data_IF_533594170411
#
_entry.id   IF_533594170411
#
_cell.length_a   1.000
_cell.length_b   1.000
_cell.length_c   1.000
_cell.angle_alpha   90.00
_cell.angle_beta   90.00
_cell.angle_gamma   90.00
#
_symmetry.space_group_name_H-M   'P 1'
#
loop_
_entity.id
_entity.type
_entity.pdbx_description
1 polymer ?
#
# COMPACT_ATOMS: atom_id res chain seq x y z
N UNK A 1 13.18 5.63 -28.42
CA UNK A 1 12.91 6.62 -27.74
C UNK A 1 13.34 6.92 -26.21
N UNK A 2 14.83 7.37 -25.68
CA UNK A 2 15.17 7.46 -24.52
C UNK A 2 14.45 8.65 -23.31
N UNK A 3 13.45 8.08 -23.11
CA UNK A 3 12.77 8.78 -22.10
C UNK A 3 13.78 9.05 -20.93
N UNK A 4 13.39 10.47 -20.19
CA UNK A 4 14.17 11.25 -19.25
C UNK A 4 15.52 10.80 -18.87
N UNK A 5 16.48 11.16 -20.18
CA UNK A 5 17.78 11.07 -20.10
C UNK A 5 18.68 11.82 -19.66
N UNK A 6 17.91 12.62 -18.83
CA UNK A 6 18.33 13.74 -17.51
C UNK A 6 18.34 12.57 -16.08
N UNK A 7 18.17 11.48 -16.40
CA UNK A 7 17.42 10.71 -14.99
C UNK A 7 19.08 10.13 -14.70
N UNK A 8 19.38 9.64 -16.11
CA UNK A 8 20.62 8.52 -16.13
C UNK A 8 19.83 7.17 -16.30
N UNK A 9 19.16 7.03 -16.13
CA UNK A 9 18.95 5.24 -15.37
C UNK A 9 18.97 4.34 -15.90
N UNK A 10 19.90 3.53 -15.69
CA UNK A 10 20.06 2.35 -17.05
C UNK A 10 18.85 0.69 -16.40
N UNK A 11 18.57 -0.03 -17.27
CA UNK A 11 17.15 -0.56 -16.96
C UNK A 11 17.51 -1.59 -15.57
N UNK A 12 18.53 -1.79 -15.15
CA UNK A 12 19.44 -2.47 -13.73
C UNK A 12 18.28 -1.98 -13.11
N UNK A 13 18.74 -0.32 -12.40
CA UNK A 13 18.11 0.67 -11.31
C UNK A 13 16.84 0.54 -10.80
N UNK A 14 16.21 -0.10 -11.64
CA UNK A 14 14.43 0.08 -11.79
C UNK A 14 13.84 -1.63 -11.97
N UNK A 15 13.23 -2.05 -10.81
CA UNK A 15 12.43 -3.53 -10.80
C UNK A 15 10.92 -3.45 -10.65
N UNK A 16 10.29 -3.01 -11.39
CA UNK A 16 8.84 -3.29 -10.72
C UNK A 16 8.57 -4.94 -10.08
N UNK A 17 7.87 -4.32 -8.54
CA UNK A 17 7.53 -5.51 -7.90
C UNK A 17 6.22 -5.64 -8.46
N UNK A 18 5.23 -4.95 -7.85
CA UNK A 18 3.91 -5.20 -8.37
C UNK A 18 2.65 -4.07 -8.15
N UNK A 19 1.63 -3.83 -8.97
CA UNK A 19 0.41 -3.31 -9.18
C UNK A 19 -0.40 -2.97 -8.01
N UNK A 20 -0.50 -1.63 -7.58
CA UNK A 20 -1.89 -1.11 -6.79
C UNK A 20 -2.39 -0.45 -7.29
N UNK A 21 -4.08 -0.19 -7.14
CA UNK A 21 -4.96 0.62 -7.20
C UNK A 21 -6.39 0.03 -7.09
N UNK A 22 -7.33 0.76 -7.76
CA UNK A 22 -8.63 0.38 -7.44
C UNK A 22 -8.91 -0.92 -8.23
N UNK A 23 -10.00 -2.07 -7.61
CA UNK A 23 -10.24 -3.20 -8.28
C UNK A 23 -10.81 -3.28 -9.50
N UNK A 24 -11.55 -1.99 -10.13
CA UNK A 24 -12.39 -1.78 -11.40
C UNK A 24 -12.12 -0.53 -11.95
N UNK A 25 -10.53 0.16 -11.37
CA UNK A 25 -10.58 1.43 -12.26
C UNK A 25 -9.17 1.03 -13.12
N UNK A 26 -9.12 1.71 -14.63
CA UNK A 26 -8.32 1.88 -16.06
C UNK A 26 -7.22 2.15 -15.02
N UNK A 27 -7.02 3.10 -14.05
CA UNK A 27 -6.00 3.73 -13.15
C UNK A 27 -5.11 2.42 -12.40
N UNK A 28 -3.64 2.11 -12.68
CA UNK A 28 -3.01 1.30 -11.33
C UNK A 28 -1.83 2.03 -11.34
N UNK A 29 -1.21 2.20 -9.67
CA UNK A 29 -0.10 2.67 -9.49
C UNK A 29 0.95 1.36 -9.24
N UNK A 30 2.59 1.03 -10.07
CA UNK A 30 3.39 0.26 -10.01
C UNK A 30 4.19 0.52 -8.27
N UNK A 31 4.36 -0.24 -8.22
CA UNK A 31 5.62 -0.29 -6.85
C UNK A 31 6.66 -0.44 -7.38
N UNK A 32 7.82 0.03 -7.41
CA UNK A 32 9.23 -0.92 -7.87
C UNK A 32 10.05 -0.33 -6.98
N UNK A 33 11.17 -1.19 -6.98
CA UNK A 33 12.07 -1.01 -6.15
C UNK A 33 13.64 -0.30 -7.26
N UNK A 34 14.46 0.40 -6.06
CA UNK A 34 15.34 1.06 -7.07
C UNK A 34 16.47 1.23 -5.64
N UNK A 35 17.51 1.65 -6.80
CA UNK A 35 19.06 1.59 -6.07
C UNK A 35 19.19 3.05 -5.11
N UNK A 36 19.52 2.84 -4.11
CA UNK A 36 19.57 3.95 -3.06
C UNK A 36 19.76 5.14 -3.63
N UNK A 37 21.06 5.04 -4.48
CA UNK A 37 21.33 6.60 -5.30
C UNK A 37 20.60 7.29 -5.80
N UNK A 38 19.69 6.37 -6.80
CA UNK A 38 18.28 6.63 -7.57
C UNK A 38 17.09 6.80 -6.82
N UNK A 39 16.72 6.55 -5.91
CA UNK A 39 15.56 6.76 -5.29
C UNK A 39 15.35 8.31 -4.84
N UNK A 40 16.82 8.77 -4.28
CA UNK A 40 17.09 10.12 -3.65
C UNK A 40 16.32 11.21 -5.12
N UNK A 41 16.79 10.73 -5.96
CA UNK A 41 16.89 11.51 -7.70
C UNK A 41 15.68 11.58 -7.74
N UNK A 42 14.75 10.18 -7.80
CA UNK A 42 13.49 10.12 -7.96
C UNK A 42 12.36 10.79 -7.33
N UNK A 43 12.14 10.60 -6.23
CA UNK A 43 11.33 10.69 -5.21
C UNK A 43 10.96 12.26 -5.38
N UNK A 44 9.58 12.32 -5.59
CA UNK A 44 8.97 13.70 -5.77
C UNK A 44 8.62 14.08 -7.12
N UNK A 45 9.70 13.78 -8.79
CA UNK A 45 10.07 14.09 -9.44
C UNK A 45 8.94 13.06 -10.46
N UNK A 46 8.54 13.70 -11.51
CA UNK A 46 7.21 13.32 -12.61
C UNK A 46 8.71 12.29 -13.44
N UNK A 47 8.47 11.29 -13.88
CA UNK A 47 9.05 9.86 -14.49
C UNK A 47 7.99 9.83 -16.20
N UNK A 48 8.63 9.80 -17.70
CA UNK A 48 7.99 9.68 -18.50
C UNK A 48 7.79 8.42 -18.93
N UNK A 49 6.92 7.48 -18.64
CA UNK A 49 6.42 6.31 -19.14
C UNK A 49 5.61 6.36 -20.53
N UNK A 50 6.27 5.76 -21.56
CA UNK A 50 5.13 6.59 -23.06
C UNK A 50 4.31 7.39 -23.07
N UNK A 51 3.72 8.04 -23.25
CA UNK A 51 2.89 9.45 -23.40
C UNK A 51 2.13 9.71 -21.74
N UNK A 52 2.96 9.06 -20.81
CA UNK A 52 1.98 9.63 -19.45
C UNK A 52 3.41 9.77 -18.07
N UNK A 53 3.09 11.55 -17.79
CA UNK A 53 3.97 11.55 -16.65
C UNK A 53 3.98 11.02 -15.28
N UNK A 54 4.26 10.22 -15.02
CA UNK A 54 3.65 9.54 -13.37
C UNK A 54 4.74 9.72 -12.31
N UNK A 55 4.30 10.83 -11.84
CA UNK A 55 4.57 11.12 -10.43
C UNK A 55 4.91 10.12 -9.43
N UNK A 56 6.26 9.76 -9.04
CA UNK A 56 7.17 9.38 -8.09
C UNK A 56 6.69 9.53 -6.77
N UNK A 57 6.27 8.86 -6.25
CA UNK A 57 6.23 8.99 -4.34
C UNK A 57 6.53 7.60 -3.48
N UNK A 58 6.58 8.05 -2.42
CA UNK A 58 7.40 6.87 -1.67
C UNK A 58 6.13 6.18 -1.56
N UNK A 59 6.60 4.66 -1.35
CA UNK A 59 5.32 3.81 -0.90
C UNK A 59 5.27 3.35 0.15
N UNK A 60 4.96 3.50 1.62
CA UNK A 60 4.33 2.65 2.35
C UNK A 60 3.06 2.08 2.58
N UNK A 61 2.99 0.82 3.08
CA UNK A 61 1.58 0.15 3.25
C UNK A 61 1.46 -0.17 4.37
N UNK A 62 0.43 -0.28 5.32
CA UNK A 62 0.18 -0.81 6.28
C UNK A 62 -0.27 -2.09 6.82
N UNK A 63 0.18 -2.96 6.77
CA UNK A 63 -0.79 -4.65 6.73
C UNK A 63 -1.65 -4.37 7.82
N UNK A 64 -3.00 -4.17 7.53
CA UNK A 64 -3.98 -5.07 8.57
C UNK A 64 -4.09 -6.77 8.30
N UNK A 65 -4.14 -6.86 9.79
CA UNK A 65 -4.30 -8.44 10.42
C UNK A 65 -5.75 -8.51 10.15
N UNK A 66 -5.83 -9.76 9.37
CA UNK A 66 -7.63 -10.48 8.35
C UNK A 66 -7.76 -11.62 10.08
N UNK A 67 -7.22 -11.38 10.93
CA UNK A 67 -8.20 -12.27 12.12
C UNK A 67 -8.15 -11.15 13.22
N UNK A 68 -7.61 -10.19 13.69
CA UNK A 68 -8.04 -9.03 14.56
C UNK A 68 -8.30 -7.51 14.22
N UNK A 69 -8.06 -7.27 12.90
CA UNK A 69 -8.04 -5.96 12.05
C UNK A 69 -7.23 -5.06 12.51
N UNK A 70 -6.26 -5.33 13.64
CA UNK A 70 -5.32 -4.51 13.93
C UNK A 70 -4.28 -4.79 13.02
N UNK A 71 -3.48 -3.35 13.28
CA UNK A 71 -2.04 -3.23 12.08
C UNK A 71 -0.84 -3.22 12.22
N UNK A 72 -0.06 -3.80 11.80
CA UNK A 72 1.39 -4.10 11.72
C UNK A 72 1.53 -5.42 11.92
N UNK A 73 0.86 -6.56 11.68
CA UNK A 73 1.50 -8.08 12.31
C UNK A 73 0.49 -8.61 11.21
N UNK A 74 1.06 -9.48 10.68
CA UNK A 74 0.30 -10.69 9.67
C UNK A 74 -0.57 -11.34 10.68
N UNK A 75 -1.63 -12.57 10.35
CA UNK A 75 -2.56 -12.97 10.64
C UNK A 75 -1.89 -14.69 10.94
N UNK A 76 -0.43 -14.74 10.84
CA UNK A 76 0.29 -16.17 11.40
C UNK A 76 0.82 -15.78 12.85
N UNK A 77 1.61 -14.82 13.37
CA UNK A 77 1.61 -13.87 14.59
C UNK A 77 0.30 -13.75 15.39
N UNK A 78 -0.92 -13.93 15.32
CA UNK A 78 -2.12 -13.78 15.84
C UNK A 78 -2.06 -15.03 16.10
N UNK A 79 -1.94 -15.21 17.76
CA UNK A 79 -2.14 -16.30 18.85
C UNK A 79 -3.78 -16.93 19.29
N UNK A 80 -5.02 -15.97 18.97
CA UNK A 80 -5.93 -16.35 19.84
C UNK A 80 -6.89 -16.68 18.68
N UNK A 81 -7.81 -17.51 18.65
CA UNK A 81 -8.41 -18.55 17.88
C UNK A 81 -9.89 -17.49 17.52
N UNK A 82 -10.11 -16.86 18.23
CA UNK A 82 -11.11 -15.86 17.55
C UNK A 82 -11.05 -14.85 16.62
N UNK A 83 -11.28 -14.70 15.18
CA UNK A 83 -11.20 -13.78 14.52
C UNK A 83 -12.01 -13.26 14.45
N UNK A 84 -12.03 -11.42 14.27
CA UNK A 84 -12.55 -10.08 15.57
C UNK A 84 -13.06 -9.73 13.51
N UNK A 85 -14.13 -9.97 13.17
CA UNK A 85 -15.29 -8.90 12.40
C UNK A 85 -14.72 -7.79 11.32
N UNK A 86 -14.94 -7.04 10.48
CA UNK A 86 -13.81 -5.97 10.01
C UNK A 86 -15.22 -5.01 10.07
N UNK A 87 -16.62 -5.50 9.74
CA UNK A 87 -17.60 -4.42 9.69
C UNK A 87 -17.96 -3.96 11.11
N UNK A 88 -18.17 -5.14 12.40
CA UNK A 88 -19.11 -4.97 13.52
C UNK A 88 -18.20 -5.32 14.85
N UNK A 89 -16.51 -5.49 14.57
CA UNK A 89 -15.97 -5.93 15.66
C UNK A 89 -16.50 -6.65 16.43
N UNK A 90 -17.22 -7.45 16.25
CA UNK A 90 -17.78 -8.22 17.00
C UNK A 90 -16.66 -9.62 17.00
N UNK A 91 -16.46 -10.92 17.89
CA UNK A 91 -15.64 -11.78 17.54
C UNK A 91 -16.27 -12.83 17.03
N UNK A 92 -15.43 -14.02 16.89
CA UNK A 92 -16.26 -15.36 15.98
C UNK A 92 -17.36 -15.77 15.16
N UNK A 93 -17.16 -14.63 14.39
CA UNK A 93 -18.27 -14.79 13.03
C UNK A 93 -17.92 -14.43 11.86
N UNK A 94 -18.10 -15.02 10.81
CA UNK A 94 -18.35 -14.59 9.43
C UNK A 94 -19.09 -13.56 9.45
N UNK A 95 -18.87 -13.16 7.83
CA UNK A 95 -19.88 -12.31 6.96
C UNK A 95 -21.60 -12.66 6.60
N UNK A 96 -21.28 -13.83 6.51
CA UNK A 96 -22.61 -14.75 6.67
C UNK A 96 -23.45 -14.87 7.56
N UNK A 97 -22.67 -14.66 8.54
CA UNK A 97 -23.25 -14.91 10.04
C UNK A 97 -23.38 -13.51 10.99
N UNK A 98 -23.13 -12.54 10.12
CA UNK A 98 -23.75 -11.19 10.89
C UNK A 98 -24.74 -10.67 10.93
N UNK A 99 -25.28 -11.12 12.32
CA UNK A 99 -26.82 -10.70 12.62
C UNK A 99 -26.56 -9.05 12.61
N UNK A 100 -27.12 -7.98 11.45
CA UNK A 100 -27.25 -6.78 11.32
C UNK A 100 -26.90 -5.81 12.24
N UNK A 101 -25.45 -6.46 13.11
CA UNK A 101 -24.95 -4.96 14.16
C UNK A 101 -24.48 -3.75 13.26
N UNK A 102 -24.37 -3.05 14.18
CA UNK A 102 -24.11 -1.75 13.81
C UNK A 102 -22.43 -1.62 13.43
N UNK A 103 -22.28 -1.03 12.18
CA UNK A 103 -21.05 -0.99 11.18
C UNK A 103 -20.02 -0.08 12.98
N UNK A 104 -18.87 -1.10 13.33
CA UNK A 104 -17.88 -0.73 14.17
C UNK A 104 -16.42 -0.49 13.83
N UNK A 105 -15.98 0.21 14.00
CA UNK A 105 -14.02 -0.34 13.82
C UNK A 105 -13.71 -1.02 14.82
N UNK A 106 -12.72 -2.12 14.67
CA UNK A 106 -12.24 -2.85 16.12
C UNK A 106 -11.60 -1.94 16.07
N UNK A 107 -10.48 -0.95 15.75
CA UNK A 107 -9.65 -0.27 16.29
C UNK A 107 -9.59 1.27 17.21
N UNK A 108 -10.84 1.88 16.19
CA UNK A 108 -11.02 3.13 16.83
C UNK A 108 -12.50 3.00 17.17
N UNK A 109 -13.48 2.17 17.32
CA UNK A 109 -14.47 2.22 18.26
C UNK A 109 -15.48 3.36 17.16
N UNK A 110 -14.99 3.84 15.91
CA UNK A 110 -16.25 5.05 15.44
C UNK A 110 -17.13 4.16 14.72
N UNK A 111 -18.20 4.39 14.11
CA UNK A 111 -19.35 3.83 13.32
C UNK A 111 -18.78 3.43 12.03
N UNK A 112 -17.49 2.95 11.69
CA UNK A 112 -17.05 3.09 10.11
C UNK A 112 -16.27 1.95 10.20
N UNK A 113 -16.26 1.39 8.99
CA UNK A 113 -15.60 -0.25 8.79
C UNK A 113 -13.99 -0.29 9.32
N UNK A 114 -13.63 -1.46 9.61
CA UNK A 114 -12.30 -1.49 10.10
C UNK A 114 -11.41 -0.92 8.94
N UNK A 115 -10.33 -0.04 9.17
CA UNK A 115 -9.21 0.40 8.18
C UNK A 115 -9.99 2.06 7.56
N UNK A 116 -11.00 2.42 7.73
CA UNK A 116 -11.31 3.58 7.38
C UNK A 116 -10.37 4.84 7.18
N UNK A 117 -10.29 5.57 6.35
CA UNK A 117 -9.21 6.72 6.07
C UNK A 117 -9.12 7.37 7.38
N UNK A 118 -9.93 7.68 7.93
CA UNK A 118 -9.95 8.80 9.34
C UNK A 118 -10.04 7.88 10.44
N UNK A 119 -9.59 6.85 10.45
CA UNK A 119 -9.12 5.72 11.42
C UNK A 119 -7.45 6.33 12.55
N UNK A 120 -7.68 6.59 13.43
CA UNK A 120 -6.80 7.17 14.46
C UNK A 120 -5.50 6.41 14.43
N UNK A 121 -6.52 5.05 14.64
CA UNK A 121 -5.20 3.86 15.09
C UNK A 121 -4.09 3.61 13.58
N UNK A 122 -5.44 3.72 12.11
CA UNK A 122 -4.09 3.31 11.17
C UNK A 122 -3.70 4.42 10.90
N UNK A 123 -4.01 5.40 11.02
CA UNK A 123 -2.55 7.01 10.45
C UNK A 123 -1.73 6.64 12.03
N UNK A 124 -2.09 5.91 13.16
CA UNK A 124 -0.68 5.88 13.76
C UNK A 124 0.39 5.13 13.50
N UNK A 125 -0.47 3.73 12.81
CA UNK A 125 0.55 2.48 12.58
C UNK A 125 1.28 2.80 11.00
N UNK A 126 0.63 3.85 9.94
CA UNK A 126 1.36 4.59 8.96
C UNK A 126 2.48 5.50 8.98
N UNK A 127 2.09 6.31 10.50
CA UNK A 127 3.46 7.23 10.89
C UNK A 127 4.47 6.02 11.30
N UNK A 128 4.18 5.18 11.86
CA UNK A 128 5.48 4.07 12.05
C UNK A 128 5.94 3.50 11.24
N UNK A 129 5.32 3.43 10.26
CA UNK A 129 5.90 2.36 8.99
C UNK A 129 6.39 3.63 8.20
N UNK A 130 6.50 4.38 8.27
CA UNK A 130 7.44 5.89 7.37
C UNK A 130 8.26 5.75 8.28
N UNK A 131 8.35 6.12 8.94
CA UNK A 131 9.51 6.52 9.82
C UNK A 131 10.34 5.16 9.92
N UNK A 132 10.03 3.86 10.11
CA UNK A 132 10.75 3.00 10.05
C UNK A 132 11.87 2.97 8.63
N UNK A 133 10.65 3.03 7.76
CA UNK A 133 11.61 3.03 6.54
C UNK A 133 12.62 4.38 6.41
N UNK A 134 11.89 5.67 6.96
CA UNK A 134 13.04 6.50 7.08
C UNK A 134 14.23 6.26 7.58
N UNK A 135 14.40 5.10 8.36
CA UNK A 135 15.25 4.95 9.09
C UNK A 135 16.29 3.53 8.20
N UNK A 136 15.62 2.42 7.72
CA UNK A 136 15.92 1.73 7.14
C UNK A 136 16.53 2.26 5.88
N UNK A 137 16.01 3.52 5.37
CA UNK A 137 16.94 3.90 4.22
C UNK A 137 18.41 4.22 4.35
N UNK A 138 18.57 5.07 5.97
CA UNK A 138 20.07 4.78 6.39
C UNK A 138 20.93 3.66 6.78
N UNK A 139 20.64 2.70 6.97
CA UNK A 139 20.74 1.72 6.91
C UNK A 139 21.07 0.98 5.47
N UNK A 140 20.95 1.24 4.72
CA UNK A 140 20.78 0.71 2.96
C UNK A 140 20.10 -0.32 2.96
N UNK A 141 18.57 -0.09 3.57
CA UNK A 141 17.38 -1.34 2.72
C UNK A 141 16.91 -1.15 1.82
N UNK A 142 17.18 -1.57 0.92
CA UNK A 142 15.66 -1.48 -0.25
C UNK A 142 14.79 -0.59 -0.51
N UNK A 143 14.53 0.61 -1.02
CA UNK A 143 14.16 1.61 -1.40
C UNK A 143 12.80 0.92 -2.38
N UNK A 144 11.38 0.98 -1.58
CA UNK A 144 10.41 1.15 -2.48
C UNK A 144 9.51 2.35 -3.21
N UNK A 145 9.39 2.55 -4.30
CA UNK A 145 8.94 3.77 -4.62
C UNK A 145 7.58 3.39 -5.58
N UNK A 146 6.87 3.64 -5.35
CA UNK A 146 5.46 4.13 -6.35
C UNK A 146 5.23 5.38 -7.91
N UNK A 147 5.12 4.76 -8.85
CA UNK A 147 5.05 5.51 -9.85
C UNK A 147 3.62 5.53 -10.17
N UNK A 148 2.68 6.57 -10.17
CA UNK A 148 1.16 6.56 -11.07
C UNK A 148 1.79 6.19 -12.67
N UNK A 149 1.44 5.34 -12.93
CA UNK A 149 1.13 5.49 -14.41
C UNK A 149 -0.33 5.01 -14.98
N UNK A 150 -0.73 5.91 -15.32
CA UNK A 150 -2.13 6.00 -16.06
C UNK A 150 -1.93 4.90 -17.50
N UNK A 151 -2.45 3.85 -17.17
CA UNK A 151 -2.54 2.69 -18.34
C UNK A 151 -3.66 1.70 -18.10
N UNK A 152 -3.97 2.13 -19.53
CA UNK A 152 -5.57 1.60 -19.50
C UNK A 152 -5.58 0.06 -19.56
N UNK A 153 -6.21 -0.46 -19.05
CA UNK A 153 -5.71 -2.19 -19.05
C UNK A 153 -6.03 -2.72 -20.48
N UNK A 154 -5.26 -3.53 -20.57
CA UNK A 154 -5.40 -4.34 -21.78
C UNK A 154 -6.47 -5.10 -21.98
N UNK A 155 -8.10 -5.09 -22.77
CA UNK A 155 -9.10 -5.32 -22.78
C UNK A 155 -8.79 -7.17 -22.48
N UNK A 156 -9.22 -7.58 -22.00
CA UNK A 156 -9.12 -9.53 -21.33
C UNK A 156 -9.49 -9.97 -22.61
N UNK A 157 -8.70 -10.71 -23.04
CA UNK A 157 -8.72 -11.90 -24.11
C UNK A 157 -10.01 -12.31 -23.80
N UNK A 158 -10.93 -12.32 -24.15
CA UNK A 158 -12.37 -13.33 -24.26
C UNK A 158 -12.09 -14.77 -24.71
#
# INVERSE_FOLDING_TARGET
>A
MDQNPELGLVKEDVVSLFKKGPKMGNLVWWVCSFRPITHKTLVGKSLFVGLSGCRVVEYFDVNSCFKCQGFGHMAIRYKALEHTFERCAAKGHRAINCKDAPVKCANCGLAALSGHKDCSALHKASIRVALISILARNYGVFDILCSRVEHEREPSRS
#
